data_IF_244506271640
#
_entry.id   IF_244506271640
#
_cell.length_a   1.000
_cell.length_b   1.000
_cell.length_c   1.000
_cell.angle_alpha   90.00
_cell.angle_beta   90.00
_cell.angle_gamma   90.00
#
_symmetry.space_group_name_H-M   'P 1'
#
loop_
_entity.id
_entity.type
_entity.pdbx_description
1 polymer ?
#
# COMPACT_ATOMS: atom_id res chain seq x y z
N UNK A 1 27.64 -27.50 4.82
CA UNK A 1 26.79 -28.09 3.87
C UNK A 1 25.19 -27.59 3.28
N UNK A 2 25.96 -26.67 1.75
CA UNK A 2 24.79 -26.33 1.35
C UNK A 2 23.53 -27.27 0.70
N UNK A 3 22.61 -27.02 0.58
CA UNK A 3 21.51 -27.94 0.28
C UNK A 3 21.15 -26.68 -1.12
N UNK A 4 21.30 -26.81 -2.26
CA UNK A 4 21.16 -26.69 -3.30
C UNK A 4 19.54 -27.58 -3.61
N UNK A 5 18.66 -25.78 -3.25
CA UNK A 5 17.03 -26.58 -3.94
C UNK A 5 17.28 -26.87 -5.51
N UNK A 6 17.49 -27.54 -5.60
CA UNK A 6 16.97 -28.80 -7.04
C UNK A 6 15.52 -29.18 -6.96
N UNK A 7 14.29 -27.60 -6.90
CA UNK A 7 13.02 -27.95 -7.37
C UNK A 7 13.35 -27.72 -9.13
N UNK A 8 12.16 -27.97 -10.24
CA UNK A 8 12.85 -28.85 -11.57
C UNK A 8 12.16 -27.58 -12.27
N UNK A 9 13.03 -26.80 -13.35
CA UNK A 9 12.74 -26.89 -14.54
C UNK A 9 11.20 -26.80 -15.25
N UNK A 10 10.15 -26.42 -14.45
CA UNK A 10 8.93 -26.03 -14.93
C UNK A 10 8.44 -24.85 -14.98
N UNK A 11 9.02 -23.70 -14.51
CA UNK A 11 8.55 -22.67 -14.22
C UNK A 11 9.39 -21.68 -15.55
N UNK A 12 10.40 -22.15 -16.11
CA UNK A 12 11.09 -21.07 -17.14
C UNK A 12 10.35 -21.25 -18.65
N UNK A 13 9.60 -22.28 -18.99
CA UNK A 13 8.37 -22.41 -19.67
C UNK A 13 7.19 -21.39 -20.39
N UNK A 14 7.07 -21.12 -18.91
CA UNK A 14 5.22 -19.65 -19.54
C UNK A 14 6.23 -18.60 -19.59
N UNK A 15 7.01 -17.79 -19.03
CA UNK A 15 7.61 -16.28 -20.12
C UNK A 15 8.31 -16.73 -21.30
N UNK A 16 8.49 -17.47 -21.64
CA UNK A 16 9.27 -17.91 -22.71
C UNK A 16 8.02 -17.83 -23.79
N UNK A 17 7.20 -18.74 -23.45
CA UNK A 17 5.78 -19.13 -24.59
C UNK A 17 5.04 -17.91 -24.53
N UNK A 18 4.95 -16.58 -23.77
CA UNK A 18 4.29 -15.54 -23.98
C UNK A 18 4.90 -14.58 -24.82
N UNK A 19 6.17 -14.52 -25.28
CA UNK A 19 7.38 -13.85 -25.96
C UNK A 19 6.85 -14.42 -27.32
N UNK A 20 6.41 -15.79 -27.87
CA UNK A 20 6.49 -16.28 -28.84
C UNK A 20 5.48 -17.14 -29.05
N UNK A 21 4.13 -15.82 -29.21
CA UNK A 21 3.02 -15.64 -29.78
C UNK A 21 2.31 -17.38 -28.99
N UNK A 22 2.46 -17.79 -28.06
CA UNK A 22 2.11 -19.14 -27.29
C UNK A 22 1.30 -19.00 -25.70
N UNK A 23 1.24 -17.62 -25.33
CA UNK A 23 0.47 -17.20 -24.60
C UNK A 23 -1.17 -17.22 -24.84
N UNK A 24 -2.30 -17.42 -23.64
CA UNK A 24 -3.47 -17.29 -23.75
C UNK A 24 -3.99 -16.66 -24.84
N UNK A 25 -3.66 -15.40 -25.59
CA UNK A 25 -4.30 -14.17 -26.34
C UNK A 25 -3.62 -14.60 -27.54
N UNK A 26 -2.78 -15.40 -27.92
CA UNK A 26 -2.10 -16.01 -29.10
C UNK A 26 -1.24 -14.92 -29.70
N UNK A 27 -0.81 -13.62 -29.14
CA UNK A 27 -0.23 -12.42 -29.49
C UNK A 27 1.32 -12.54 -29.05
N UNK A 28 2.26 -12.52 -29.98
CA UNK A 28 3.73 -12.21 -29.93
C UNK A 28 3.83 -10.90 -29.46
N UNK A 29 4.57 -10.69 -27.97
CA UNK A 29 4.93 -9.58 -27.31
C UNK A 29 5.69 -9.16 -28.32
N UNK A 30 6.29 -8.69 -28.78
CA UNK A 30 7.37 -8.21 -30.00
C UNK A 30 7.57 -6.42 -29.53
N UNK A 31 8.99 -5.95 -29.77
CA UNK A 31 9.18 -4.78 -29.67
C UNK A 31 8.47 -3.89 -30.38
N UNK A 32 7.75 -4.83 -32.11
CA UNK A 32 7.26 -3.38 -32.95
C UNK A 32 5.54 -3.85 -32.26
N UNK A 33 5.08 -4.85 -31.63
CA UNK A 33 3.48 -4.76 -30.96
C UNK A 33 3.61 -3.89 -29.63
N UNK A 34 4.46 -3.71 -29.05
CA UNK A 34 5.27 -2.64 -27.82
C UNK A 34 4.82 -1.21 -28.29
N UNK A 35 5.77 -1.55 -28.91
CA UNK A 35 5.56 0.31 -29.96
C UNK A 35 4.45 1.10 -30.01
N UNK A 36 3.70 0.26 -30.84
CA UNK A 36 1.96 0.72 -31.21
C UNK A 36 1.53 1.04 -29.97
N UNK A 37 1.55 0.30 -29.13
CA UNK A 37 0.53 0.68 -27.76
C UNK A 37 1.16 1.66 -26.67
N UNK A 38 3.18 1.65 -26.59
CA UNK A 38 3.39 3.00 -25.88
C UNK A 38 3.95 4.07 -26.56
N UNK A 39 3.98 3.90 -27.53
CA UNK A 39 4.37 5.28 -28.32
C UNK A 39 5.74 5.18 -28.65
N UNK A 40 6.93 4.42 -27.72
CA UNK A 40 8.39 4.43 -27.50
C UNK A 40 8.56 3.43 -28.98
N UNK A 41 9.66 4.02 -29.42
CA UNK A 41 10.02 3.46 -30.76
C UNK A 41 10.99 1.75 -30.36
N UNK A 42 10.52 1.01 -31.42
CA UNK A 42 10.63 -0.59 -30.75
C UNK A 42 12.32 -0.91 -30.87
N UNK A 43 13.42 0.37 -31.42
CA UNK A 43 14.66 0.15 -31.61
C UNK A 43 14.81 0.77 -30.20
N UNK A 44 14.37 2.06 -29.33
CA UNK A 44 14.56 2.00 -28.16
C UNK A 44 14.42 0.85 -27.17
N UNK A 45 13.61 0.32 -27.16
CA UNK A 45 13.05 -0.96 -26.37
C UNK A 45 14.02 -1.66 -26.55
N UNK A 46 14.55 -2.08 -27.85
CA UNK A 46 15.31 -3.42 -27.52
C UNK A 46 16.30 -2.82 -27.50
N UNK A 47 17.01 -1.76 -27.44
CA UNK A 47 17.96 -1.46 -26.78
C UNK A 47 18.35 -0.99 -25.60
N UNK A 48 17.26 -0.44 -24.56
CA UNK A 48 17.02 -0.70 -23.43
C UNK A 48 17.28 -2.34 -22.85
N UNK A 49 16.01 -3.29 -23.33
CA UNK A 49 16.28 -4.20 -23.02
C UNK A 49 17.87 -5.44 -22.92
N UNK A 50 18.60 -5.13 -24.10
CA UNK A 50 19.61 -5.25 -24.28
C UNK A 50 20.76 -4.65 -23.15
N UNK A 51 21.18 -3.66 -23.03
CA UNK A 51 21.34 -2.81 -22.13
C UNK A 51 21.20 -3.41 -20.32
N UNK A 52 19.59 -3.85 -20.49
CA UNK A 52 19.25 -4.53 -18.98
C UNK A 52 20.11 -5.39 -18.82
N UNK A 53 20.11 -6.52 -20.06
CA UNK A 53 20.60 -8.02 -20.18
C UNK A 53 21.84 -8.03 -19.95
N UNK A 54 22.79 -6.79 -20.09
CA UNK A 54 24.60 -6.95 -20.40
C UNK A 54 25.02 -6.37 -19.02
N UNK A 55 24.26 -5.28 -18.07
CA UNK A 55 24.56 -4.92 -16.96
C UNK A 55 24.35 -5.94 -16.37
N UNK A 56 25.81 -6.25 -15.42
CA UNK A 56 25.32 -6.98 -14.03
C UNK A 56 26.84 -6.39 -13.24
N UNK A 57 26.21 -5.49 -11.77
CA UNK A 57 24.66 -5.96 -11.48
C UNK A 57 24.06 -4.81 -12.25
N UNK A 58 22.45 -5.30 -12.17
CA UNK A 58 21.65 -3.64 -12.82
C UNK A 58 20.53 -4.32 -11.46
N UNK A 59 20.49 -2.57 -11.24
CA UNK A 59 19.48 -2.34 -10.23
C UNK A 59 18.03 -1.59 -11.06
N UNK A 60 16.76 -2.18 -10.97
CA UNK A 60 15.50 -2.43 -11.71
C UNK A 60 14.70 -2.11 -10.93
N UNK A 61 14.31 -0.41 -10.01
CA UNK A 61 13.25 -0.29 -9.23
C UNK A 61 11.79 0.55 -9.66
N UNK A 62 10.81 0.42 -9.35
CA UNK A 62 9.35 0.80 -9.67
C UNK A 62 8.82 1.63 -8.51
N UNK A 63 8.64 2.93 -8.51
CA UNK A 63 8.09 3.59 -7.78
C UNK A 63 6.50 2.99 -7.38
N UNK A 64 5.54 4.03 -6.89
CA UNK A 64 4.17 3.57 -6.92
C UNK A 64 3.30 3.85 -7.78
N UNK A 65 3.82 4.60 -9.01
CA UNK A 65 2.70 4.76 -9.79
C UNK A 65 2.34 3.46 -10.54
N UNK A 66 3.05 2.95 -11.05
CA UNK A 66 2.60 1.56 -11.94
C UNK A 66 1.15 0.83 -11.04
N UNK A 67 1.62 1.12 -9.78
CA UNK A 67 0.46 -0.05 -8.84
C UNK A 67 -1.19 0.98 -8.72
N UNK A 68 -0.89 2.28 -9.06
CA UNK A 68 -1.52 3.33 -8.75
C UNK A 68 -2.54 3.17 -10.19
N UNK A 69 -3.09 1.81 -10.98
CA UNK A 69 -4.25 1.74 -11.71
C UNK A 69 -4.91 0.24 -11.71
N UNK A 70 -5.82 -0.15 -11.99
CA UNK A 70 -6.52 -1.62 -11.97
C UNK A 70 -5.76 -2.75 -12.43
N UNK A 71 -4.81 -2.19 -13.22
CA UNK A 71 -3.80 -3.75 -13.55
C UNK A 71 -2.26 -3.30 -13.33
N UNK A 72 -2.43 -2.48 -12.13
CA UNK A 72 -0.96 -2.35 -11.42
C UNK A 72 -0.14 -3.65 -10.90
N UNK A 73 -0.94 -4.72 -10.48
CA UNK A 73 -0.29 -5.42 -9.62
C UNK A 73 0.51 -6.39 -11.45
N UNK A 74 0.07 -6.16 -12.36
CA UNK A 74 0.37 -7.37 -13.47
C UNK A 74 2.09 -6.10 -13.84
N UNK A 75 1.39 -4.89 -13.51
CA UNK A 75 2.56 -4.01 -14.48
C UNK A 75 3.79 -4.04 -13.15
N UNK A 76 3.64 -4.09 -12.32
CA UNK A 76 4.43 -4.14 -10.86
C UNK A 76 5.22 -5.57 -11.08
N UNK A 77 4.18 -6.64 -11.24
CA UNK A 77 4.83 -8.01 -11.73
C UNK A 77 5.69 -8.09 -12.81
N UNK A 78 5.71 -7.93 -13.64
CA UNK A 78 6.03 -7.70 -15.08
C UNK A 78 7.87 -6.44 -14.99
N UNK A 79 7.66 -5.43 -14.22
CA UNK A 79 9.30 -5.20 -13.36
C UNK A 79 9.37 -5.87 -12.89
N UNK A 80 9.02 -6.53 -12.07
CA UNK A 80 9.92 -7.78 -11.25
C UNK A 80 10.46 -8.84 -11.57
N UNK A 81 9.54 -9.20 -12.66
CA UNK A 81 10.04 -10.32 -13.52
C UNK A 81 11.82 -9.97 -14.27
N UNK A 82 12.16 -8.27 -14.60
CA UNK A 82 13.38 -8.38 -15.27
C UNK A 82 14.98 -8.55 -14.86
N UNK A 83 14.80 -8.54 -13.00
CA UNK A 83 15.74 -8.48 -12.16
C UNK A 83 16.17 -10.44 -11.80
N UNK A 84 15.07 -10.70 -12.06
CA UNK A 84 14.67 -12.43 -11.86
C UNK A 84 15.55 -12.58 -13.20
N UNK A 85 14.57 -12.51 -14.71
CA UNK A 85 15.36 -12.90 -16.01
C UNK A 85 16.73 -13.12 -15.96
N UNK A 86 17.51 -11.71 -15.61
CA UNK A 86 18.85 -11.04 -15.62
C UNK A 86 19.38 -11.80 -14.44
N UNK A 87 19.57 -11.97 -13.28
CA UNK A 87 20.02 -12.80 -12.33
C UNK A 87 20.53 -11.84 -11.45
N UNK A 88 19.74 -10.59 -10.90
CA UNK A 88 19.89 -9.60 -10.40
C UNK A 88 19.52 -9.45 -9.01
N UNK A 89 18.51 -10.65 -8.35
CA UNK A 89 17.90 -10.93 -7.38
C UNK A 89 19.07 -11.15 -6.19
N UNK A 90 19.25 -10.90 -5.03
CA UNK A 90 20.12 -11.50 -3.78
C UNK A 90 21.35 -11.03 -4.16
N UNK A 91 22.12 -10.55 -4.79
CA UNK A 91 23.51 -9.46 -5.15
C UNK A 91 23.57 -8.17 -4.88
N UNK A 92 24.73 -7.86 -4.41
CA UNK A 92 25.16 -6.69 -4.49
C UNK A 92 25.45 -6.06 -6.11
N UNK A 93 24.71 -4.48 -5.39
CA UNK A 93 24.11 -3.75 -6.98
C UNK A 93 22.75 -4.01 -7.16
N UNK A 94 22.32 -5.40 -6.81
CA UNK A 94 21.27 -5.63 -7.53
C UNK A 94 19.87 -5.46 -6.84
N UNK A 95 18.34 -5.65 -7.10
CA UNK A 95 17.21 -5.72 -6.25
C UNK A 95 16.53 -6.73 -7.11
N UNK A 96 15.30 -6.80 -5.87
CA UNK A 96 13.97 -7.91 -6.55
C UNK A 96 13.04 -7.23 -7.05
N UNK A 97 13.10 -6.03 -7.62
CA UNK A 97 11.97 -5.53 -8.60
C UNK A 97 11.30 -4.57 -7.93
N UNK A 98 10.86 -4.58 -6.68
CA UNK A 98 10.09 -3.75 -5.88
C UNK A 98 10.98 -2.82 -5.66
N UNK A 99 10.28 -1.60 -5.28
CA UNK A 99 10.64 -0.34 -4.74
C UNK A 99 11.90 -0.28 -3.48
N UNK A 100 12.89 0.52 -3.81
CA UNK A 100 13.96 0.83 -2.50
C UNK A 100 13.00 0.39 -1.23
N UNK A 101 13.19 -0.47 -0.44
CA UNK A 101 12.92 -0.84 1.12
C UNK A 101 14.03 -0.69 1.43
N UNK A 102 13.90 0.02 2.00
CA UNK A 102 15.17 0.19 3.86
C UNK A 102 14.98 -1.17 4.80
N UNK A 103 16.04 -1.52 4.86
CA UNK A 103 16.07 -2.08 6.10
C UNK A 103 14.94 -2.00 7.67
N UNK A 104 14.35 -2.78 7.93
CA UNK A 104 13.41 -1.89 9.13
C UNK A 104 14.13 -3.07 10.28
N UNK A 105 14.38 -2.09 11.43
CA UNK A 105 14.84 -2.59 12.75
C UNK A 105 13.65 -3.02 13.42
N UNK A 106 13.66 -4.32 13.64
CA UNK A 106 12.59 -4.81 14.58
C UNK A 106 12.52 -4.28 16.05
N UNK A 107 11.21 -3.19 16.02
CA UNK A 107 11.02 -2.96 17.46
C UNK A 107 9.97 -3.68 18.15
N UNK A 108 9.91 -4.41 19.18
CA UNK A 108 9.49 -5.47 19.99
C UNK A 108 7.71 -4.43 20.19
N UNK A 109 6.60 -5.16 19.50
CA UNK A 109 5.67 -4.42 19.40
C UNK A 109 4.91 -4.71 20.98
N UNK A 110 4.05 -3.64 21.38
CA UNK A 110 3.21 -4.13 22.23
C UNK A 110 2.24 -5.01 22.06
N UNK A 111 1.91 -5.95 23.14
CA UNK A 111 0.93 -7.24 22.61
C UNK A 111 -0.19 -6.67 22.26
N UNK A 112 -0.97 -6.81 20.52
CA UNK A 112 -1.85 -6.73 20.25
C UNK A 112 -2.86 -7.65 21.13
N UNK A 113 -4.06 -6.64 21.21
CA UNK A 113 -5.54 -8.29 21.82
C UNK A 113 -5.64 -8.47 20.46
N UNK A 114 -6.41 -9.98 20.39
CA UNK A 114 -6.95 -10.88 19.72
C UNK A 114 -8.15 -10.06 19.07
N UNK A 115 -8.46 -9.96 18.15
CA UNK A 115 -9.58 -9.45 17.51
C UNK A 115 -10.58 -10.51 17.42
N UNK A 116 -11.86 -10.57 17.99
CA UNK A 116 -12.64 -11.29 18.15
C UNK A 116 -13.64 -11.23 16.72
N UNK A 117 -13.75 -9.88 16.16
CA UNK A 117 -14.53 -10.21 14.52
C UNK A 117 -13.41 -10.73 13.55
N UNK A 118 -13.40 -11.33 13.10
CA UNK A 118 -12.92 -12.02 12.12
C UNK A 118 -13.63 -11.86 10.74
N UNK A 119 -14.71 -11.15 9.87
CA UNK A 119 -15.12 -10.57 9.05
C UNK A 119 -14.16 -9.24 9.03
N UNK A 120 -13.96 -9.54 7.55
CA UNK A 120 -13.40 -8.51 7.20
C UNK A 120 -13.40 -7.86 5.79
N UNK A 121 -13.01 -6.79 5.59
CA UNK A 121 -13.14 -6.02 3.88
C UNK A 121 -11.89 -5.72 3.65
N UNK A 122 -11.92 -5.21 2.29
CA UNK A 122 -10.62 -4.48 2.07
C UNK A 122 -10.60 -2.80 2.74
N UNK A 123 -9.13 -2.72 3.10
CA UNK A 123 -9.02 -1.41 3.17
C UNK A 123 -9.56 -0.44 2.40
N UNK A 124 -9.73 -0.43 1.35
CA UNK A 124 -9.72 0.58 0.04
C UNK A 124 -11.57 0.45 -0.16
N UNK A 125 -12.43 -0.11 0.26
CA UNK A 125 -13.78 -0.42 -0.02
C UNK A 125 -14.79 0.03 1.67
N UNK A 126 -14.27 0.75 2.10
CA UNK A 126 -14.95 0.89 3.57
C UNK A 126 -15.85 2.39 3.02
N UNK A 127 -15.65 2.97 1.88
CA UNK A 127 -17.00 4.37 1.59
C UNK A 127 -18.32 2.97 1.06
N UNK A 128 -17.85 1.98 0.58
CA UNK A 128 -19.20 1.02 -0.13
C UNK A 128 -19.28 0.12 1.16
N UNK A 129 -18.64 -0.14 2.18
CA UNK A 129 -19.18 -0.46 3.50
C UNK A 129 -19.67 0.06 4.38
N UNK A 130 -19.87 1.64 4.08
CA UNK A 130 -21.27 2.51 4.47
C UNK A 130 -22.02 2.81 3.56
N UNK A 131 -22.09 2.98 2.30
CA UNK A 131 -23.13 2.77 1.66
C UNK A 131 -23.81 2.04 0.89
N UNK A 132 -23.43 0.79 0.85
CA UNK A 132 -24.17 -0.14 0.63
C UNK A 132 -23.68 -1.99 1.34
N UNK A 133 -23.46 -1.51 2.86
CA UNK A 133 -22.23 -2.36 3.21
C UNK A 133 -23.11 -4.04 3.02
N UNK A 134 -24.57 -4.08 3.40
CA UNK A 134 -25.22 -5.11 3.31
C UNK A 134 -25.79 -6.31 1.69
N UNK A 135 -24.93 -5.18 0.91
CA UNK A 135 -25.09 -5.56 -0.62
C UNK A 135 -23.65 -6.45 -0.93
N UNK A 136 -22.99 -6.25 0.04
CA UNK A 136 -21.22 -6.42 -0.37
C UNK A 136 -21.24 -7.98 -0.12
N UNK A 137 -20.50 -8.67 -0.80
CA UNK A 137 -20.24 -9.71 -0.99
C UNK A 137 -18.81 -10.67 -1.04
N UNK A 138 -18.46 -11.87 -0.25
CA UNK A 138 -17.21 -12.43 -0.87
C UNK A 138 -16.57 -12.74 -2.00
N UNK A 139 -17.76 -12.78 -2.64
CA UNK A 139 -17.26 -13.13 -4.40
C UNK A 139 -17.12 -11.34 -5.14
N UNK A 140 -17.98 -10.52 -4.47
CA UNK A 140 -18.10 -9.52 -5.74
C UNK A 140 -16.90 -8.53 -4.90
N UNK A 141 -17.39 -8.43 -3.61
CA UNK A 141 -16.41 -7.44 -2.88
C UNK A 141 -15.34 -7.48 -2.26
N UNK A 142 -15.13 -9.10 -1.98
CA UNK A 142 -14.25 -9.58 -1.21
C UNK A 142 -13.81 -9.26 0.31
N UNK A 143 -15.40 -9.28 0.29
CA UNK A 143 -15.23 -9.85 1.87
C UNK A 143 -15.06 -11.08 2.69
N UNK A 144 -13.74 -11.19 4.05
CA UNK A 144 -13.89 -12.72 4.46
C UNK A 144 -14.27 -12.85 5.68
N UNK A 145 -13.84 -14.58 5.89
CA UNK A 145 -14.69 -14.70 6.99
C UNK A 145 -16.33 -15.29 7.28
N UNK A 146 -17.14 -14.25 5.80
CA UNK A 146 -18.70 -14.42 5.84
C UNK A 146 -18.98 -14.62 4.80
N UNK A 147 -20.02 -15.06 3.97
CA UNK A 147 -20.11 -14.97 2.96
C UNK A 147 -20.92 -12.82 2.10
N UNK A 148 -21.64 -12.37 3.16
CA UNK A 148 -21.53 -10.96 3.42
C UNK A 148 -21.59 -10.39 4.60
N UNK A 149 -21.41 -9.28 4.31
CA UNK A 149 -21.04 -8.19 5.59
C UNK A 149 -22.52 -7.85 5.86
N UNK A 150 -22.79 -7.88 7.22
CA UNK A 150 -24.67 -8.07 7.79
C UNK A 150 -24.72 -6.55 7.53
N UNK A 151 -24.05 -5.95 8.33
CA UNK A 151 -24.28 -4.16 8.63
C UNK A 151 -23.15 -2.96 8.15
N UNK A 152 -23.77 -2.10 7.64
CA UNK A 152 -22.90 -0.92 6.92
C UNK A 152 -21.88 -0.65 7.83
N UNK A 153 -21.07 0.07 8.23
CA UNK A 153 -19.88 0.74 8.83
C UNK A 153 -20.78 1.94 9.22
N UNK A 154 -20.48 2.37 10.44
CA UNK A 154 -21.97 3.40 11.24
C UNK A 154 -20.03 3.87 11.92
N UNK A 155 -19.20 3.55 12.03
CA UNK A 155 -18.40 4.70 13.12
C UNK A 155 -17.01 4.28 12.29
N UNK A 156 -16.61 5.84 12.45
CA UNK A 156 -14.78 5.66 11.89
C UNK A 156 -14.42 6.50 12.52
N UNK A 157 -12.97 5.75 12.72
CA UNK A 157 -11.72 6.35 13.42
C UNK A 157 -10.36 6.66 12.47
N UNK A 158 -10.50 8.00 12.51
CA UNK A 158 -9.39 8.38 11.52
C UNK A 158 -8.29 9.16 12.78
N UNK A 159 -7.25 8.34 12.94
CA UNK A 159 -5.98 9.25 13.90
C UNK A 159 -5.15 9.12 12.63
N UNK A 160 -4.33 10.42 12.86
CA UNK A 160 -2.87 10.65 12.39
C UNK A 160 -2.77 10.96 10.83
N UNK A 161 -4.03 10.94 10.26
CA UNK A 161 -4.36 10.77 8.70
C UNK A 161 -5.21 11.68 8.07
N UNK A 162 -4.89 11.94 7.09
CA UNK A 162 -5.81 12.69 5.77
C UNK A 162 -6.50 11.63 4.98
N UNK A 163 -6.63 10.53 5.69
CA UNK A 163 -7.34 9.21 5.10
C UNK A 163 -8.75 9.19 4.15
N UNK A 164 -9.52 9.53 5.03
CA UNK A 164 -10.90 9.69 4.68
C UNK A 164 -11.42 10.17 3.27
N UNK A 165 -10.45 11.41 2.94
CA UNK A 165 -10.60 12.20 1.61
C UNK A 165 -9.46 12.12 0.91
N UNK A 166 -7.94 12.55 1.54
CA UNK A 166 -6.71 12.77 0.47
C UNK A 166 -6.65 11.72 0.08
N UNK A 167 -6.55 10.94 0.99
CA UNK A 167 -5.62 9.22 0.85
C UNK A 167 -6.69 8.60 0.04
N UNK A 168 -7.73 8.71 -0.37
CA UNK A 168 -8.87 7.48 -1.07
C UNK A 168 -9.40 8.17 -2.20
N UNK A 169 -9.89 7.23 -3.02
CA UNK A 169 -9.74 7.20 -4.56
C UNK A 169 -11.01 7.99 -4.64
N UNK A 170 -11.56 8.90 -5.59
CA UNK A 170 -12.65 9.18 -5.58
C UNK A 170 -13.85 10.27 -4.80
N UNK A 171 -13.25 11.42 -4.65
CA UNK A 171 -13.45 12.33 -3.51
C UNK A 171 -14.21 12.63 -3.61
N UNK A 172 -15.06 13.13 -4.73
CA UNK A 172 -16.43 13.18 -5.19
C UNK A 172 -17.48 12.25 -4.48
N UNK A 173 -17.40 11.13 -4.89
CA UNK A 173 -18.33 10.06 -4.12
C UNK A 173 -17.79 10.06 -2.40
N UNK A 174 -16.71 10.34 -2.50
CA UNK A 174 -16.71 10.03 -0.94
C UNK A 174 -17.06 11.20 0.25
N UNK A 175 -17.26 12.16 -0.36
CA UNK A 175 -17.89 13.50 0.09
C UNK A 175 -19.21 13.37 0.16
N UNK A 176 -20.09 12.86 -0.69
CA UNK A 176 -21.91 12.82 -0.70
C UNK A 176 -21.72 11.57 0.39
N UNK A 177 -20.98 10.59 0.57
CA UNK A 177 -21.38 9.31 1.37
C UNK A 177 -21.23 10.04 2.57
N UNK A 178 -20.04 11.24 3.53
CA UNK A 178 -19.61 11.06 4.54
C UNK A 178 -20.38 12.81 5.04
N UNK A 179 -21.11 13.24 3.95
CA UNK A 179 -22.19 14.24 4.12
C UNK A 179 -23.61 13.71 4.71
N UNK A 180 -23.67 12.89 4.25
CA UNK A 180 -24.92 12.13 5.00
C UNK A 180 -24.68 11.20 6.18
N UNK A 181 -25.44 11.86 7.13
CA UNK A 181 -25.48 11.27 8.35
C UNK A 181 -26.38 10.26 8.73
N UNK A 182 -27.25 10.00 7.85
CA UNK A 182 -27.63 8.42 8.26
C UNK A 182 -26.89 7.01 7.59
N UNK A 183 -25.61 7.68 6.73
CA UNK A 183 -24.91 6.22 6.55
C UNK A 183 -24.29 6.51 7.21
N UNK A 184 -23.23 7.52 7.69
CA UNK A 184 -21.83 7.09 9.03
C UNK A 184 -22.74 7.79 10.37
N UNK A 185 -22.72 7.37 11.01
CA UNK A 185 -23.44 8.17 12.10
C UNK A 185 -22.81 8.93 13.24
N UNK A 186 -21.15 8.71 13.05
CA UNK A 186 -19.78 9.11 13.68
C UNK A 186 -18.70 8.82 13.84
N UNK A 187 -18.39 10.12 13.50
CA UNK A 187 -16.84 10.10 12.61
C UNK A 187 -15.54 10.72 13.73
N UNK A 188 -14.95 10.04 14.19
CA UNK A 188 -14.03 10.68 15.32
C UNK A 188 -13.01 10.97 14.71
N UNK A 189 -12.04 12.16 14.57
CA UNK A 189 -11.05 12.32 14.01
C UNK A 189 -9.83 12.87 15.21
N UNK A 190 -8.62 12.54 14.86
CA UNK A 190 -7.63 13.53 16.02
C UNK A 190 -6.55 13.13 15.15
N UNK A 191 -6.51 14.67 15.25
CA UNK A 191 -5.07 15.41 14.12
C UNK A 191 -4.80 16.76 14.80
N UNK A 192 -3.20 17.47 14.81
CA UNK A 192 -3.05 18.23 15.15
C UNK A 192 -3.21 19.36 14.54
N UNK A 193 -4.02 19.25 13.22
CA UNK A 193 -4.47 20.55 12.45
C UNK A 193 -5.78 20.19 11.62
N UNK A 194 -6.64 21.33 11.62
CA UNK A 194 -7.83 21.36 11.04
C UNK A 194 -7.73 20.65 9.50
N UNK A 195 -7.02 19.73 9.15
CA UNK A 195 -7.43 18.84 7.96
C UNK A 195 -8.46 18.82 7.18
N UNK A 196 -8.54 18.68 5.90
CA UNK A 196 -9.72 18.17 5.16
C UNK A 196 -10.57 17.13 5.50
N UNK A 197 -10.08 15.93 6.12
CA UNK A 197 -10.61 14.78 6.80
C UNK A 197 -10.97 15.41 8.26
N UNK A 198 -10.67 16.13 9.30
CA UNK A 198 -10.90 16.69 10.02
C UNK A 198 -12.40 17.70 9.79
N UNK A 199 -12.77 18.09 8.60
CA UNK A 199 -13.90 19.18 8.48
C UNK A 199 -15.09 18.06 8.18
N UNK A 200 -14.92 16.88 8.45
CA UNK A 200 -15.66 15.69 8.19
C UNK A 200 -15.89 14.97 9.77
N UNK A 201 -15.52 15.65 10.91
CA UNK A 201 -15.55 14.97 12.43
C UNK A 201 -16.64 16.02 12.99
N UNK A 202 -17.62 14.43 13.67
CA UNK A 202 -18.30 14.83 14.51
C UNK A 202 -17.85 15.02 15.77
N UNK A 203 -16.78 14.45 16.25
CA UNK A 203 -15.70 14.51 17.13
C UNK A 203 -13.95 14.84 16.91
N UNK A 204 -13.83 16.08 16.43
CA UNK A 204 -12.57 16.43 17.02
C UNK A 204 -11.83 16.29 17.93
N UNK A 205 -10.92 15.41 18.27
CA UNK A 205 -9.55 15.90 19.21
C UNK A 205 -8.94 15.79 19.00
N UNK A 206 -7.96 17.14 19.62
CA UNK A 206 -6.47 17.66 19.29
C UNK A 206 -5.61 16.82 19.59
N UNK A 207 -4.66 16.33 18.78
CA UNK A 207 -3.39 15.71 18.98
C UNK A 207 -1.79 16.65 19.06
N UNK A 208 -0.60 16.13 19.69
CA UNK A 208 0.57 16.31 20.00
C UNK A 208 1.15 16.20 19.07
N UNK A 209 1.90 17.12 18.98
CA UNK A 209 2.95 17.40 16.93
C UNK A 209 4.21 16.86 18.00
N UNK A 210 4.65 15.87 17.02
CA UNK A 210 6.02 15.25 17.08
C UNK A 210 7.17 15.73 17.69
N UNK A 211 6.84 16.69 17.72
CA UNK A 211 7.98 17.77 18.92
C UNK A 211 7.20 18.09 20.37
N UNK A 212 5.93 17.44 20.64
CA UNK A 212 5.34 17.56 21.88
C UNK A 212 5.10 16.31 22.53
N UNK A 213 5.65 14.90 21.77
CA UNK A 213 5.66 13.81 22.25
C UNK A 213 7.02 12.94 22.84
N UNK A 214 6.81 12.08 23.32
CA UNK A 214 8.24 11.11 23.31
C UNK A 214 7.51 10.07 22.60
N UNK A 215 8.05 9.81 21.34
CA UNK A 215 8.05 8.50 20.53
C UNK A 215 9.41 7.60 19.73
N UNK A 216 8.95 6.70 19.62
CA UNK A 216 10.59 5.71 18.82
C UNK A 216 9.70 5.64 17.69
N UNK A 217 10.77 6.25 16.28
CA UNK A 217 10.99 6.47 15.22
C UNK A 217 12.05 5.91 14.29
N UNK A 218 11.39 5.20 13.42
CA UNK A 218 12.58 4.47 12.61
C UNK A 218 13.06 5.01 11.52
N UNK A 219 14.49 5.72 11.32
CA UNK A 219 14.76 6.53 10.24
C UNK A 219 15.16 5.65 9.05
N UNK A 220 14.09 5.71 8.38
CA UNK A 220 14.18 4.99 7.14
C UNK A 220 15.44 5.14 6.05
N UNK A 221 16.55 5.97 6.07
CA UNK A 221 17.64 6.04 5.05
C UNK A 221 18.65 5.86 5.52
N UNK A 222 19.01 6.19 7.26
CA UNK A 222 20.56 5.59 7.81
C UNK A 222 20.85 4.85 8.82
N UNK A 223 19.68 3.76 8.90
CA UNK A 223 20.21 2.58 9.60
C UNK A 223 20.39 3.09 11.17
N UNK A 224 19.08 3.99 11.64
CA UNK A 224 19.60 4.86 12.92
C UNK A 224 18.24 5.03 13.34
N UNK A 225 17.85 4.71 14.92
CA UNK A 225 16.53 5.12 15.31
C UNK A 225 17.41 6.36 16.03
N UNK A 226 16.42 6.99 15.48
CA UNK A 226 16.36 8.64 16.60
C UNK A 226 15.18 8.28 17.89
N UNK A 227 15.26 8.27 19.15
CA UNK A 227 14.45 8.53 20.02
C UNK A 227 14.23 10.08 19.85
N UNK A 228 13.22 10.69 19.48
CA UNK A 228 12.59 12.37 19.78
C UNK A 228 12.60 12.47 21.00
N UNK A 229 13.50 12.56 21.66
CA UNK A 229 13.45 13.66 23.00
C UNK A 229 12.91 15.00 22.43
N UNK A 230 11.99 15.43 22.65
CA UNK A 230 12.08 17.37 22.65
C UNK A 230 11.64 17.17 23.96
N UNK A 231 12.05 18.32 24.38
CA UNK A 231 11.99 19.30 25.41
C UNK A 231 10.28 19.64 25.01
N UNK A 232 9.49 19.05 26.11
CA UNK A 232 8.12 19.36 25.55
C UNK A 232 7.36 20.92 26.03
N UNK A 233 8.00 22.25 25.04
CA UNK A 233 7.45 23.27 25.50
C UNK A 233 6.08 22.59 25.65
N UNK A 234 6.13 23.73 26.65
CA UNK A 234 4.40 23.45 27.65
C UNK A 234 3.15 22.98 26.93
N UNK A 235 2.34 22.40 27.13
CA UNK A 235 1.02 21.96 26.11
C UNK A 235 0.22 22.81 26.27
N UNK A 236 0.22 23.07 24.66
CA UNK A 236 -0.98 24.41 24.00
C UNK A 236 -2.36 23.85 24.15
N UNK A 237 -3.04 24.11 25.25
CA UNK A 237 -4.42 24.00 25.18
C UNK A 237 -4.69 22.63 25.82
N UNK A 238 -5.76 22.05 25.95
CA UNK A 238 -6.62 20.59 26.34
C UNK A 238 -5.61 19.24 25.69
N UNK A 239 -4.77 19.73 24.92
CA UNK A 239 -4.10 18.54 23.91
C UNK A 239 -3.52 17.52 25.16
N UNK A 240 -3.58 16.19 24.82
CA UNK A 240 -3.09 14.95 25.18
C UNK A 240 -2.93 13.76 23.97
N UNK A 241 -1.77 12.85 24.26
CA UNK A 241 -1.21 11.93 23.50
C UNK A 241 -2.48 10.87 23.16
N UNK A 242 -2.34 9.98 22.20
CA UNK A 242 -3.42 9.24 21.99
C UNK A 242 -3.27 7.71 22.92
N UNK A 243 -2.08 7.83 23.50
CA UNK A 243 -2.23 6.46 24.46
C UNK A 243 -3.25 7.36 25.79
N UNK A 244 -2.53 8.75 26.35
CA UNK A 244 -3.75 9.42 27.34
C UNK A 244 -5.58 9.35 26.63
N UNK A 245 -5.50 9.22 25.53
CA UNK A 245 -7.09 9.38 25.14
C UNK A 245 -7.41 7.93 25.41
N UNK A 246 -6.70 7.10 25.01
CA UNK A 246 -7.26 5.16 24.97
C UNK A 246 -7.15 5.19 26.28
N UNK A 247 -6.63 5.68 26.97
CA UNK A 247 -6.75 5.34 28.37
C UNK A 247 -7.80 5.62 29.63
N UNK A 248 -8.30 6.78 28.88
CA UNK A 248 -9.32 7.35 29.66
C UNK A 248 -10.94 6.76 29.50
N UNK A 249 -10.49 5.11 29.10
CA UNK A 249 -12.05 4.22 29.68
C UNK A 249 -11.82 3.01 30.28
#
# INVERSE_FOLDING_TARGET
MRKRCRSGRRQTATTKRIFLARGDDGVAKTPQWASRITGIPADRIIKLAREIGMSKPAYICQGWGPQRQANGELSARAIAMLPILTGNVGINGGNSGARESTYTITIERLPVLENPVKTAISCFTWTDAIARGPEMTATRDGVRGKEKLDVPIKFLWNYAGNTIINQHSDINKTHEILQDESKCETIVVIDNFMTSSAKYADLLLPDLMTVEQEDIYSQRLRRQYGLSHFYPACYLGEVRTQTDLLDLK
#
